data_IF_222126410774
#
_entry.id   IF_222126410774
#
_cell.length_a   1.000
_cell.length_b   1.000
_cell.length_c   1.000
_cell.angle_alpha   90.00
_cell.angle_beta   90.00
_cell.angle_gamma   90.00
#
_symmetry.space_group_name_H-M   'P 1'
#
loop_
_entity.id
_entity.type
_entity.pdbx_description
1 polymer ?
#
# COMPACT_ATOMS: atom_id res chain seq x y z
N UNK A 1 20.62 20.18 16.89
CA UNK A 1 19.16 19.98 16.27
C UNK A 1 20.02 19.77 14.99
N UNK A 2 19.00 19.23 14.04
CA UNK A 2 19.57 18.66 13.03
C UNK A 2 18.38 19.68 11.80
N UNK A 3 18.88 20.46 10.89
CA UNK A 3 18.08 21.24 10.61
C UNK A 3 17.39 20.54 8.94
N UNK A 4 16.24 20.43 9.03
CA UNK A 4 15.88 20.15 7.53
C UNK A 4 15.01 20.75 6.71
N UNK A 5 15.18 20.74 5.13
CA UNK A 5 14.33 21.56 4.68
C UNK A 5 14.14 20.79 3.56
N UNK A 6 12.92 20.34 3.38
CA UNK A 6 11.79 19.86 2.37
C UNK A 6 12.46 20.32 1.22
N UNK A 7 12.12 19.37 -0.01
CA UNK A 7 12.01 19.96 -1.74
C UNK A 7 11.03 19.57 -2.17
N UNK A 8 10.48 20.48 -2.76
CA UNK A 8 9.03 20.12 -3.67
C UNK A 8 7.82 19.07 -2.66
N UNK A 9 6.87 18.73 -2.92
CA UNK A 9 6.00 18.00 -2.62
C UNK A 9 6.49 16.92 -1.63
N UNK A 10 6.03 17.02 -0.37
CA UNK A 10 6.66 16.16 0.97
C UNK A 10 5.51 15.65 1.69
N UNK A 11 4.37 15.71 0.82
CA UNK A 11 3.00 14.92 1.54
C UNK A 11 2.65 13.56 2.02
N UNK A 12 2.47 13.29 2.84
CA UNK A 12 2.41 12.15 3.53
C UNK A 12 3.45 11.52 3.59
N UNK A 13 4.69 12.39 4.20
CA UNK A 13 5.51 11.69 4.91
C UNK A 13 6.02 12.44 5.86
N UNK A 14 6.79 11.68 6.83
CA UNK A 14 6.85 12.46 8.47
C UNK A 14 7.81 14.05 8.46
N UNK A 15 7.37 14.20 7.52
CA UNK A 15 8.32 15.99 7.46
C UNK A 15 6.87 16.72 7.46
N UNK A 16 5.92 16.32 7.28
CA UNK A 16 5.27 17.55 6.82
C UNK A 16 3.15 17.04 7.97
N UNK A 17 3.48 16.35 8.57
CA UNK A 17 2.21 16.38 9.82
C UNK A 17 2.59 16.67 10.62
N UNK A 18 1.43 17.41 11.69
CA UNK A 18 2.40 18.02 12.57
C UNK A 18 2.50 17.01 14.30
N UNK A 19 1.82 15.69 14.10
CA UNK A 19 2.88 14.89 15.07
C UNK A 19 3.45 14.20 14.89
N UNK A 20 4.21 13.63 13.38
CA UNK A 20 5.50 13.59 13.52
C UNK A 20 6.81 14.24 13.29
N UNK A 21 6.08 15.76 12.98
CA UNK A 21 7.12 16.78 13.17
C UNK A 21 7.64 17.02 14.59
N UNK A 22 6.04 16.55 15.41
CA UNK A 22 6.75 16.85 16.90
C UNK A 22 7.35 15.94 17.37
N UNK A 23 7.33 14.08 17.00
CA UNK A 23 8.21 13.33 16.92
C UNK A 23 9.73 14.06 16.74
N UNK A 24 9.74 14.15 15.71
CA UNK A 24 11.55 14.57 14.78
C UNK A 24 11.56 15.48 15.98
N UNK A 25 11.25 16.52 16.46
CA UNK A 25 11.27 17.72 17.42
C UNK A 25 12.00 17.30 18.55
N UNK A 26 11.06 16.30 18.83
CA UNK A 26 11.93 15.32 20.67
C UNK A 26 13.13 14.40 19.99
N UNK A 27 13.17 14.38 19.01
CA UNK A 27 14.03 13.78 18.45
C UNK A 27 15.58 14.36 18.05
N UNK A 28 15.15 15.76 18.25
CA UNK A 28 16.13 17.00 17.73
C UNK A 28 16.64 17.12 16.82
N UNK A 29 15.58 16.68 15.53
CA UNK A 29 15.42 16.84 13.81
C UNK A 29 14.05 18.24 14.06
N UNK A 30 14.43 19.12 13.08
CA UNK A 30 13.42 20.38 13.41
C UNK A 30 13.35 20.27 11.34
N UNK A 31 11.88 20.35 11.74
CA UNK A 31 11.73 20.69 10.12
C UNK A 31 11.82 22.70 9.64
N UNK A 32 12.57 22.99 9.10
CA UNK A 32 12.86 24.77 8.71
C UNK A 32 12.30 24.74 7.35
N UNK A 33 11.54 26.03 7.18
CA UNK A 33 11.05 26.87 5.65
C UNK A 33 12.22 27.62 4.86
N UNK A 34 13.91 27.72 5.51
CA UNK A 34 14.58 28.80 4.47
C UNK A 34 16.07 27.63 4.70
N UNK A 35 16.63 28.61 3.95
CA UNK A 35 18.07 27.52 3.55
C UNK A 35 19.21 27.80 4.92
N UNK A 36 19.17 27.90 5.51
CA UNK A 36 19.81 27.76 7.41
C UNK A 36 19.50 26.60 7.75
N UNK A 37 19.46 25.18 6.32
CA UNK A 37 19.40 23.37 7.26
C UNK A 37 20.57 23.06 6.95
N UNK A 38 20.64 21.98 7.69
CA UNK A 38 22.27 20.65 7.30
C UNK A 38 21.61 19.63 6.38
N UNK A 39 20.46 19.48 6.47
CA UNK A 39 19.84 18.52 5.25
C UNK A 39 18.62 18.81 4.57
N UNK A 40 18.73 18.51 3.22
CA UNK A 40 17.72 18.77 2.66
C UNK A 40 17.17 17.17 1.82
N UNK A 41 15.38 17.36 2.22
CA UNK A 41 14.96 16.57 1.89
C UNK A 41 13.89 16.33 0.67
N UNK A 42 14.22 15.25 -0.15
CA UNK A 42 13.32 15.29 -1.13
C UNK A 42 12.39 13.70 -1.68
N UNK A 43 11.39 13.67 -1.99
CA UNK A 43 10.90 12.02 -2.28
C UNK A 43 11.45 12.03 -3.67
N UNK A 44 11.85 12.50 -4.88
CA UNK A 44 12.35 12.32 -6.06
C UNK A 44 13.95 12.97 -5.60
N UNK A 45 15.03 11.84 -6.27
CA UNK A 45 16.38 12.08 -6.32
C UNK A 45 16.69 13.29 -7.19
N UNK A 46 16.02 13.21 -8.21
CA UNK A 46 16.19 14.13 -9.25
C UNK A 46 16.27 15.78 -8.97
N UNK A 47 14.85 15.96 -8.04
CA UNK A 47 14.85 17.33 -7.04
C UNK A 47 15.80 17.82 -6.23
N UNK A 48 16.86 16.95 -6.13
CA UNK A 48 18.14 16.58 -5.16
C UNK A 48 19.22 16.70 -6.08
N UNK A 49 19.00 16.28 -7.03
CA UNK A 49 20.39 16.63 -8.33
C UNK A 49 20.53 18.03 -8.63
N UNK A 50 19.94 18.78 -8.79
CA UNK A 50 20.00 20.29 -8.96
C UNK A 50 20.66 21.22 -7.73
N UNK A 51 19.82 20.80 -6.42
CA UNK A 51 19.94 21.39 -5.63
C UNK A 51 21.62 21.47 -4.67
N UNK A 52 22.23 20.01 -4.79
CA UNK A 52 23.87 19.94 -4.98
C UNK A 52 24.62 20.46 -5.40
N UNK A 53 24.13 20.65 -6.85
CA UNK A 53 25.39 21.28 -7.72
C UNK A 53 25.35 22.89 -7.05
N UNK A 54 24.39 23.45 -6.16
CA UNK A 54 24.23 24.95 -5.79
C UNK A 54 25.11 24.59 -4.48
N UNK A 55 24.71 23.93 -3.62
CA UNK A 55 25.01 24.18 -2.02
C UNK A 55 26.66 23.47 -1.54
N UNK A 56 26.71 22.24 -2.70
CA UNK A 56 27.85 21.34 -1.97
C UNK A 56 27.89 20.28 -1.06
N UNK A 57 29.00 19.99 -0.86
CA UNK A 57 29.63 19.38 0.40
C UNK A 57 29.38 20.12 1.55
N UNK A 58 28.94 21.60 1.54
CA UNK A 58 28.63 21.95 2.98
C UNK A 58 27.02 21.56 3.47
N UNK A 59 26.05 21.07 2.60
CA UNK A 59 24.83 20.36 2.69
C UNK A 59 25.05 19.31 2.62
N UNK A 60 23.85 18.29 2.97
CA UNK A 60 23.75 16.67 3.00
C UNK A 60 22.26 16.97 2.36
N UNK A 61 21.94 15.44 1.39
CA UNK A 61 20.42 15.13 0.96
C UNK A 61 20.46 14.24 0.83
N UNK A 62 18.89 13.69 1.45
CA UNK A 62 18.48 12.74 1.33
C UNK A 62 17.25 12.39 0.45
N UNK A 63 16.83 11.83 -0.04
CA UNK A 63 15.57 11.10 -0.37
C UNK A 63 14.82 10.30 0.17
N UNK A 64 14.03 10.55 0.82
CA UNK A 64 12.61 10.10 1.80
C UNK A 64 11.38 9.60 1.28
N UNK A 65 11.07 8.43 0.98
CA UNK A 65 9.89 7.89 0.32
C UNK A 65 9.48 6.70 0.47
N UNK A 66 7.82 6.71 0.58
CA UNK A 66 7.29 5.31 0.89
C UNK A 66 6.72 4.81 -0.15
N UNK A 67 6.52 5.70 -0.76
CA UNK A 67 6.27 5.31 -2.70
C UNK A 67 6.79 4.59 -3.83
N UNK A 68 7.13 3.49 -3.80
CA UNK A 68 7.90 2.82 -4.42
C UNK A 68 8.16 3.34 -5.76
N UNK A 69 7.11 3.87 -6.34
CA UNK A 69 7.15 4.91 -7.93
C UNK A 69 7.87 6.18 -7.96
N UNK A 70 7.55 6.73 -6.77
CA UNK A 70 8.01 8.49 -6.03
C UNK A 70 10.04 7.80 -6.59
N UNK A 71 10.50 7.40 -5.87
CA UNK A 71 12.01 7.27 -6.50
C UNK A 71 12.44 5.69 -6.57
N UNK A 72 12.78 5.14 -8.11
CA UNK A 72 12.93 3.46 -8.01
C UNK A 72 14.53 3.34 -7.94
N UNK A 73 15.32 4.53 -7.21
CA UNK A 73 16.76 3.47 -6.84
C UNK A 73 16.65 2.37 -5.91
N UNK A 74 17.60 1.40 -6.13
CA UNK A 74 17.81 0.25 -5.47
C UNK A 74 19.11 0.46 -4.55
N UNK A 75 19.81 1.17 -4.76
CA UNK A 75 20.75 1.29 -4.06
C UNK A 75 20.65 2.75 -2.74
N UNK A 76 21.18 2.36 -1.78
CA UNK A 76 21.19 3.34 -0.64
C UNK A 76 21.73 4.52 -0.78
N UNK A 77 21.99 4.70 -2.32
CA UNK A 77 23.14 5.91 -2.58
C UNK A 77 23.01 6.40 -3.61
N UNK A 78 23.17 7.39 -4.34
CA UNK A 78 23.71 8.05 -5.92
C UNK A 78 25.07 8.61 -5.47
N UNK A 79 25.77 7.91 -5.62
CA UNK A 79 27.08 8.38 -5.92
C UNK A 79 27.82 9.84 -6.01
N UNK A 80 28.15 10.94 -5.08
CA UNK A 80 28.58 11.80 -5.80
C UNK A 80 30.28 12.19 -6.60
N UNK A 81 30.51 12.89 -7.53
CA UNK A 81 31.18 13.33 -8.28
C UNK A 81 32.30 14.70 -8.02
N UNK A 82 33.39 14.15 -7.66
CA UNK A 82 34.41 15.46 -7.19
C UNK A 82 33.78 16.37 -6.35
N UNK A 83 33.48 17.12 -6.15
CA UNK A 83 33.03 18.17 -5.50
C UNK A 83 31.52 18.07 -5.50
N UNK A 84 30.81 17.72 -5.84
CA UNK A 84 29.74 16.78 -6.23
C UNK A 84 29.14 15.96 -5.42
N UNK A 85 28.54 16.63 -3.81
CA UNK A 85 28.04 15.05 -2.43
C UNK A 85 27.05 14.12 -3.27
N UNK A 86 27.12 12.83 -2.55
CA UNK A 86 26.47 11.82 -3.01
C UNK A 86 24.73 12.32 -2.25
N UNK A 87 23.65 11.82 -2.45
CA UNK A 87 22.42 11.75 -2.24
C UNK A 87 22.08 10.18 -1.28
N UNK A 88 22.10 10.41 0.04
CA UNK A 88 21.56 9.18 0.47
C UNK A 88 20.01 8.64 0.19
N UNK A 89 19.41 7.69 -0.11
CA UNK A 89 18.54 7.23 -0.20
C UNK A 89 17.88 6.12 0.74
N UNK A 90 16.88 6.61 1.12
CA UNK A 90 16.15 6.02 1.41
C UNK A 90 14.90 5.96 1.44
N UNK A 91 14.24 4.85 0.39
CA UNK A 91 13.17 4.66 -0.52
C UNK A 91 12.76 3.26 0.24
N UNK A 92 11.11 2.43 -0.82
CA UNK A 92 10.93 1.35 -0.30
C UNK A 92 11.56 0.09 -0.57
N UNK A 93 12.64 0.39 -1.31
CA UNK A 93 14.10 -0.84 -1.40
C UNK A 93 15.00 -0.77 -0.64
N UNK A 94 15.03 0.43 0.16
CA UNK A 94 16.70 0.78 0.44
C UNK A 94 17.04 0.96 1.65
N UNK A 95 16.06 1.33 2.81
CA UNK A 95 16.08 1.37 4.49
C UNK A 95 14.87 0.83 4.82
N UNK A 96 14.86 1.03 5.89
CA UNK A 96 13.25 0.68 6.82
C UNK A 96 12.83 1.52 6.92
N UNK A 97 12.17 1.99 5.86
CA UNK A 97 10.66 2.71 5.55
C UNK A 97 9.47 2.19 5.87
N UNK A 98 9.35 0.36 5.58
CA UNK A 98 8.28 -0.34 6.07
C UNK A 98 9.04 -1.44 7.17
N UNK A 99 8.35 -1.02 8.23
CA UNK A 99 8.64 -2.30 9.59
C UNK A 99 7.76 -3.17 9.23
N UNK A 100 6.95 -3.67 8.97
CA UNK A 100 5.95 -4.53 8.30
C UNK A 100 4.74 -4.62 7.78
N UNK A 101 3.77 -5.16 7.50
CA UNK A 101 2.84 -5.20 6.12
C UNK A 101 1.29 -4.34 6.43
N UNK A 102 1.66 -4.05 7.96
CA UNK A 102 0.53 -3.57 8.90
C UNK A 102 0.71 -1.54 9.14
N UNK A 103 2.06 -1.37 8.75
CA UNK A 103 2.41 0.06 9.03
C UNK A 103 2.17 0.85 7.81
N UNK A 104 1.13 2.01 8.05
CA UNK A 104 0.67 3.14 7.04
C UNK A 104 1.83 4.12 7.12
N UNK A 105 2.81 4.39 5.99
CA UNK A 105 3.22 5.73 6.20
C UNK A 105 3.04 7.12 6.03
N UNK A 106 1.22 6.47 5.96
CA UNK A 106 0.38 8.06 5.59
C UNK A 106 0.10 8.91 7.16
N UNK A 107 -0.28 9.59 6.93
CA UNK A 107 -0.21 10.95 8.31
C UNK A 107 -1.65 11.76 8.08
N UNK A 108 -2.70 10.51 7.53
CA UNK A 108 -3.87 10.90 7.64
C UNK A 108 -4.78 10.18 8.66
N UNK A 109 -5.85 11.40 9.62
CA UNK A 109 -6.28 10.55 10.31
C UNK A 109 -6.95 9.36 10.29
N UNK A 110 -7.53 9.20 9.19
CA UNK A 110 -8.00 8.08 8.69
C UNK A 110 -6.86 6.96 9.14
N UNK A 111 -5.73 7.05 8.79
CA UNK A 111 -4.38 5.47 8.92
C UNK A 111 -4.30 5.75 9.97
N UNK A 112 -4.16 6.55 11.25
CA UNK A 112 -4.06 6.76 12.36
C UNK A 112 -5.35 6.02 13.10
N UNK A 113 -6.53 5.86 13.14
CA UNK A 113 -7.34 5.22 13.42
C UNK A 113 -7.74 4.31 12.85
N UNK A 114 -6.86 4.15 11.77
CA UNK A 114 -7.50 2.63 11.07
C UNK A 114 -7.81 1.45 11.60
N UNK A 115 -6.95 0.81 12.42
CA UNK A 115 -7.44 -0.04 13.88
C UNK A 115 -8.15 0.14 14.82
N UNK A 116 -8.68 1.77 14.75
CA UNK A 116 -10.14 1.80 15.93
C UNK A 116 -11.26 1.48 15.49
N UNK A 117 -10.98 0.28 15.28
CA UNK A 117 -12.75 -0.38 15.28
C UNK A 117 -12.57 -1.58 15.93
N UNK A 118 -13.95 -2.22 16.15
CA UNK A 118 -14.19 -3.03 16.42
C UNK A 118 -13.33 -4.39 15.75
N UNK A 119 -13.55 -5.62 17.45
CA UNK A 119 -13.28 -6.80 16.41
C UNK A 119 -13.93 -7.03 15.41
N UNK A 120 -13.59 -8.18 14.46
CA UNK A 120 -14.03 -8.73 13.81
C UNK A 120 -14.91 -10.18 13.47
N UNK A 121 -16.06 -10.28 13.43
CA UNK A 121 -16.50 -11.19 14.04
C UNK A 121 -16.01 -12.73 12.79
N UNK A 122 -15.50 -13.92 13.40
CA UNK A 122 -15.61 -14.63 13.03
C UNK A 122 -16.86 -15.35 11.96
N UNK A 123 -16.38 -15.69 10.30
CA UNK A 123 -18.18 -16.30 9.81
C UNK A 123 -17.97 -17.80 10.15
N UNK A 124 -19.54 -18.17 10.43
CA UNK A 124 -20.50 -19.87 10.61
C UNK A 124 -21.23 -19.20 9.48
N UNK A 125 -21.97 -21.13 10.08
CA UNK A 125 -23.55 -21.14 8.89
C UNK A 125 -24.26 -20.13 9.81
N UNK A 126 -24.74 -19.24 10.65
CA UNK A 126 -25.56 -18.40 11.12
C UNK A 126 -25.59 -16.70 10.12
N UNK A 127 -24.58 -16.64 10.31
CA UNK A 127 -23.79 -15.51 9.95
C UNK A 127 -23.41 -15.06 8.23
N UNK A 128 -22.90 -16.28 8.23
CA UNK A 128 -22.84 -16.16 6.17
C UNK A 128 -22.92 -18.02 5.57
N UNK A 129 -24.63 -17.97 5.50
CA UNK A 129 -25.18 -19.32 4.95
C UNK A 129 -24.79 -19.16 3.94
N UNK A 130 -24.60 -18.33 2.89
CA UNK A 130 -24.18 -18.78 1.29
C UNK A 130 -23.52 -18.01 0.17
N UNK A 131 -23.09 -17.91 -0.15
CA UNK A 131 -22.71 -17.12 -1.33
C UNK A 131 -23.87 -16.06 -2.15
N UNK A 132 -24.22 -14.58 -1.94
CA UNK A 132 -24.76 -13.56 -2.75
C UNK A 132 -24.61 -13.63 -3.95
N UNK A 133 -23.24 -13.87 -4.61
CA UNK A 133 -22.86 -14.44 -5.69
C UNK A 133 -21.58 -14.34 -5.76
N UNK A 134 -20.89 -14.57 -6.79
CA UNK A 134 -19.47 -15.03 -6.70
C UNK A 134 -18.44 -13.64 -7.66
N UNK A 135 -18.98 -12.80 -7.73
CA UNK A 135 -18.47 -11.47 -8.17
C UNK A 135 -17.56 -10.91 -7.64
N UNK A 136 -16.43 -10.88 -8.48
CA UNK A 136 -15.08 -10.03 -7.69
C UNK A 136 -14.95 -8.74 -8.17
N UNK A 137 -15.16 -7.87 -6.68
CA UNK A 137 -14.73 -6.43 -7.59
C UNK A 137 -13.38 -5.91 -7.85
N UNK A 138 -12.94 -4.86 -8.37
CA UNK A 138 -11.95 -4.68 -8.57
C UNK A 138 -11.82 -3.03 -8.66
N UNK A 139 -11.22 -2.61 -7.60
CA UNK A 139 -11.40 -0.95 -7.65
C UNK A 139 -10.10 -0.51 -7.76
N UNK A 140 -9.45 0.21 -9.25
CA UNK A 140 -8.14 0.48 -9.46
C UNK A 140 -8.62 1.48 -10.76
N UNK A 141 -7.62 2.19 -11.09
CA UNK A 141 -6.96 2.67 -12.28
C UNK A 141 -7.23 2.15 -13.41
N UNK A 142 -7.41 2.59 -14.71
CA UNK A 142 -7.05 1.92 -15.68
C UNK A 142 -5.16 2.40 -15.83
N UNK A 143 -4.95 0.87 -16.28
CA UNK A 143 -3.48 0.80 -16.87
C UNK A 143 -3.30 0.01 -17.64
N UNK A 144 -3.66 -0.01 -19.23
CA UNK A 144 -3.43 -0.81 -19.82
C UNK A 144 -1.66 -0.41 -20.81
N UNK A 145 -1.34 0.16 -20.65
CA UNK A 145 -0.16 0.36 -21.87
C UNK A 145 1.02 -0.25 -20.73
N UNK A 146 1.70 -1.30 -21.16
CA UNK A 146 2.51 -2.29 -20.25
C UNK A 146 3.87 -1.80 -20.52
N UNK A 147 4.01 -1.32 -21.61
CA UNK A 147 5.36 -0.60 -22.40
C UNK A 147 5.68 0.44 -21.35
N UNK A 148 4.51 1.85 -20.59
CA UNK A 148 4.42 2.47 -19.95
C UNK A 148 4.56 2.67 -18.63
N UNK A 149 4.19 1.53 -18.11
CA UNK A 149 4.36 1.30 -16.86
C UNK A 149 5.51 -0.08 -16.15
N UNK A 150 5.99 -0.79 -17.15
CA UNK A 150 6.40 -1.84 -16.88
C UNK A 150 7.95 -1.05 -15.86
N UNK A 151 8.31 -1.50 -15.15
CA UNK A 151 9.35 -1.50 -13.72
C UNK A 151 10.50 -2.38 -13.87
N UNK A 152 10.93 -2.95 -14.09
CA UNK A 152 11.82 -4.64 -13.47
C UNK A 152 13.07 -3.94 -12.42
N UNK A 153 13.29 -4.99 -11.84
CA UNK A 153 14.53 -5.39 -11.63
C UNK A 153 14.94 -6.45 -11.53
N UNK A 154 15.99 -6.99 -12.37
CA UNK A 154 16.88 -8.47 -12.23
C UNK A 154 15.74 -8.90 -13.57
N UNK A 155 15.34 -8.20 -14.32
CA UNK A 155 14.57 -9.38 -15.25
C UNK A 155 12.83 -9.59 -14.26
N UNK A 156 13.04 -9.13 -13.09
CA UNK A 156 11.81 -9.49 -11.99
C UNK A 156 10.32 -8.24 -12.35
N UNK A 157 9.36 -8.30 -13.13
CA UNK A 157 8.32 -7.46 -13.25
C UNK A 157 8.05 -7.23 -11.78
N UNK A 158 8.06 -5.66 -11.55
CA UNK A 158 7.56 -5.17 -9.89
C UNK A 158 6.46 -4.61 -10.40
N UNK A 159 5.65 -4.05 -11.31
CA UNK A 159 4.34 -3.16 -11.53
C UNK A 159 3.39 -4.66 -11.81
N UNK A 160 2.41 -4.13 -10.71
CA UNK A 160 1.30 -5.10 -10.94
C UNK A 160 -0.02 -3.86 -10.95
N UNK A 161 0.00 -2.91 -11.60
CA UNK A 161 -0.68 -1.96 -12.14
C UNK A 161 -1.48 -2.35 -14.20
N UNK A 162 -0.15 -2.94 -14.50
CA UNK A 162 -0.85 -3.46 -15.88
C UNK A 162 -1.34 -4.86 -15.26
N UNK A 163 -1.19 -5.90 -14.84
CA UNK A 163 -1.62 -6.98 -14.12
C UNK A 163 -2.78 -7.04 -14.07
N UNK A 164 -2.88 -6.26 -13.09
CA UNK A 164 -4.99 -5.79 -12.52
C UNK A 164 -5.58 -5.45 -13.25
N UNK A 165 -5.37 -4.70 -14.15
CA UNK A 165 -5.77 -4.08 -15.39
C UNK A 165 -5.97 -5.54 -16.48
N UNK A 166 -5.16 -6.50 -16.95
CA UNK A 166 -5.56 -7.90 -17.18
C UNK A 166 -6.26 -7.95 -16.96
N UNK A 167 -6.45 -9.11 -15.80
CA UNK A 167 -6.78 -9.73 -14.69
C UNK A 167 -8.85 -9.17 -14.41
N UNK A 168 -8.66 -7.83 -14.38
CA UNK A 168 -10.28 -6.86 -14.18
C UNK A 168 -10.65 -6.88 -15.63
N UNK A 169 -10.13 -7.09 -16.61
CA UNK A 169 -10.76 -6.88 -17.77
C UNK A 169 -11.22 -8.80 -18.60
N UNK A 170 -10.32 -9.49 -17.99
CA UNK A 170 -10.98 -11.05 -18.37
C UNK A 170 -12.08 -11.01 -17.77
N UNK A 171 -11.94 -10.85 -16.12
CA UNK A 171 -12.80 -11.46 -15.60
C UNK A 171 -14.49 -10.46 -15.80
N UNK A 172 -14.52 -9.29 -16.20
CA UNK A 172 -15.16 -8.15 -17.15
C UNK A 172 -16.05 -8.88 -18.11
N UNK A 173 -15.09 -9.07 -19.41
CA UNK A 173 -15.86 -10.51 -20.34
C UNK A 173 -16.40 -11.65 -19.96
N UNK A 174 -16.14 -12.05 -19.13
CA UNK A 174 -16.85 -13.25 -18.50
C UNK A 174 -17.96 -12.78 -17.31
N UNK A 175 -18.59 -11.61 -17.02
CA UNK A 175 -19.29 -10.97 -16.19
C UNK A 175 -18.85 -11.64 -14.64
N UNK A 176 -17.69 -11.84 -13.86
CA UNK A 176 -16.79 -11.99 -13.14
C UNK A 176 -16.63 -10.72 -12.20
N UNK A 177 -15.92 -10.04 -12.66
CA UNK A 177 -15.48 -8.67 -12.18
C UNK A 177 -16.48 -7.66 -12.44
N UNK A 178 -16.78 -6.79 -11.59
CA UNK A 178 -17.43 -5.54 -11.63
C UNK A 178 -16.31 -4.62 -11.07
N UNK A 179 -15.93 -3.64 -12.05
CA UNK A 179 -14.76 -2.66 -12.00
C UNK A 179 -15.21 -1.15 -11.34
N UNK A 180 -14.63 -0.30 -10.68
CA UNK A 180 -14.57 1.00 -10.33
C UNK A 180 -13.16 1.30 -10.26
N UNK A 181 -13.47 2.83 -10.53
CA UNK A 181 -12.55 3.90 -10.53
C UNK A 181 -12.30 4.41 -12.05
N UNK A 182 -11.39 5.10 -11.96
CA UNK A 182 -10.78 6.20 -13.04
C UNK A 182 -10.23 5.65 -14.51
N UNK A 183 -10.69 5.99 -15.41
CA UNK A 183 -9.65 5.95 -16.73
C UNK A 183 -10.22 4.94 -17.47
N UNK A 184 -10.96 4.18 -17.11
CA UNK A 184 -11.31 2.69 -17.67
C UNK A 184 -12.47 3.21 -18.91
N UNK A 185 -12.09 2.15 -20.23
CA UNK A 185 -13.07 2.48 -21.22
C UNK A 185 -14.40 2.51 -20.77
N UNK A 186 -15.09 3.33 -21.60
CA UNK A 186 -16.44 3.66 -21.45
C UNK A 186 -17.48 2.49 -21.28
N UNK A 187 -18.54 2.21 -20.77
CA UNK A 187 -18.66 1.10 -20.42
C UNK A 187 -18.43 0.13 -19.07
N UNK A 188 -17.20 -0.15 -19.10
CA UNK A 188 -16.17 -1.26 -17.89
C UNK A 188 -16.45 -0.63 -16.89
N UNK A 189 -16.06 0.64 -15.91
CA UNK A 189 -16.29 0.86 -14.47
C UNK A 189 -17.95 1.25 -14.86
N UNK A 190 -18.19 0.92 -13.36
CA UNK A 190 -19.78 1.05 -12.90
C UNK A 190 -20.05 2.43 -12.37
N UNK A 191 -18.89 2.93 -11.68
CA UNK A 191 -18.74 4.86 -11.32
C UNK A 191 -17.49 4.74 -10.70
N UNK A 192 -16.75 5.88 -11.15
CA UNK A 192 -15.66 6.75 -10.32
C UNK A 192 -15.79 6.88 -8.89
N UNK A 193 -15.47 6.14 -8.69
CA UNK A 193 -15.28 5.95 -6.38
C UNK A 193 -15.09 6.78 -5.72
N UNK A 194 -14.20 7.82 -6.10
CA UNK A 194 -13.34 8.99 -5.31
C UNK A 194 -13.84 10.01 -5.13
N UNK A 195 -14.88 10.10 -5.41
CA UNK A 195 -15.55 11.67 -5.12
C UNK A 195 -16.25 11.52 -3.89
N UNK A 196 -15.61 12.69 -3.36
CA UNK A 196 -16.74 13.00 -1.89
C UNK A 196 -15.59 12.13 -0.64
N UNK A 197 -15.99 11.42 0.27
CA UNK A 197 -15.95 10.74 1.43
C UNK A 197 -15.61 9.08 0.88
N UNK A 198 -14.57 8.99 -0.06
CA UNK A 198 -13.65 7.90 -0.85
C UNK A 198 -13.90 6.94 0.53
N UNK A 199 -13.76 6.80 1.93
CA UNK A 199 -13.87 5.36 2.50
C UNK A 199 -15.19 4.90 2.96
N UNK A 200 -16.06 5.52 3.07
CA UNK A 200 -17.77 5.43 3.07
C UNK A 200 -18.03 4.86 1.62
N UNK A 201 -17.91 5.58 0.49
CA UNK A 201 -18.23 4.67 -0.68
C UNK A 201 -17.85 3.83 -1.10
N UNK A 202 -16.23 3.69 -0.36
CA UNK A 202 -15.55 2.23 -0.69
C UNK A 202 -16.17 1.39 0.30
N UNK A 203 -16.63 1.58 1.09
CA UNK A 203 -17.45 0.62 1.85
C UNK A 203 -18.57 -0.18 1.86
N UNK A 204 -19.26 1.26 0.86
CA UNK A 204 -20.67 0.47 0.42
C UNK A 204 -20.59 0.05 -0.88
N UNK A 205 -19.35 -0.29 -1.55
CA UNK A 205 -19.41 -1.37 -2.83
C UNK A 205 -18.99 -2.34 -1.93
N UNK A 206 -17.71 -2.18 -1.37
CA UNK A 206 -17.15 -3.90 -1.59
C UNK A 206 -17.98 -5.21 -0.07
N UNK A 207 -18.89 -4.12 0.42
CA UNK A 207 -19.91 -4.95 1.41
C UNK A 207 -20.97 -5.45 0.37
N UNK A 208 -20.83 -5.75 -0.49
CA UNK A 208 -21.95 -6.37 -1.71
C UNK A 208 -21.05 -7.69 -2.46
N UNK A 209 -19.82 -7.41 -2.37
CA UNK A 209 -18.94 -8.34 -2.97
C UNK A 209 -18.62 -9.22 -1.46
N UNK A 210 -17.87 -10.56 -2.07
CA UNK A 210 -17.42 -11.59 -1.08
C UNK A 210 -16.16 -12.17 -1.68
N UNK A 211 -15.08 -11.59 -2.73
CA UNK A 211 -13.84 -11.58 -3.17
C UNK A 211 -13.43 -10.17 -3.78
N UNK A 212 -12.15 -9.65 -3.75
CA UNK A 212 -11.54 -8.19 -3.81
C UNK A 212 -10.24 -8.43 -4.49
N UNK A 213 -10.45 -7.95 -5.67
CA UNK A 213 -8.82 -7.59 -6.51
C UNK A 213 -8.05 -6.74 -5.61
N UNK A 214 -7.20 -7.32 -4.83
CA UNK A 214 -6.67 -6.00 -3.80
C UNK A 214 -5.07 -6.03 -4.06
N UNK A 215 -4.15 -6.03 -5.32
CA UNK A 215 -2.76 -6.37 -5.04
C UNK A 215 -2.37 -4.71 -4.89
N UNK A 216 -1.29 -4.58 -4.74
CA UNK A 216 -0.60 -3.52 -4.66
C UNK A 216 0.11 -2.40 -6.15
N UNK A 217 0.17 -1.50 -6.03
CA UNK A 217 0.60 -1.12 -7.19
C UNK A 217 1.96 -1.58 -8.04
N UNK A 218 2.41 -1.81 -6.64
CA UNK A 218 4.21 -2.75 -7.36
C UNK A 218 4.71 -3.23 -6.15
N UNK A 219 5.53 -4.57 -6.64
CA UNK A 219 5.67 -5.20 -5.71
C UNK A 219 6.65 -4.93 -5.04
N UNK A 220 7.02 -4.72 -3.63
CA UNK A 220 8.28 -5.10 -3.17
C UNK A 220 7.84 -4.92 -1.63
N UNK A 221 8.63 -5.46 -0.96
CA UNK A 221 8.84 -6.25 0.43
C UNK A 221 8.44 -5.22 1.48
N UNK A 222 7.50 -5.91 2.08
CA UNK A 222 6.57 -5.10 3.11
C UNK A 222 5.75 -3.46 2.69
N UNK A 223 5.91 -3.40 1.09
CA UNK A 223 4.57 -2.57 0.91
C UNK A 223 3.35 -3.14 0.68
N UNK A 224 2.73 -3.40 1.98
CA UNK A 224 1.14 -3.94 2.17
C UNK A 224 0.43 -2.23 2.28
N UNK A 225 -0.40 -1.92 1.84
CA UNK A 225 -1.75 -1.02 1.83
C UNK A 225 -2.95 -1.17 2.56
N UNK A 226 -3.81 -0.75 2.90
CA UNK A 226 -5.22 -0.24 3.18
C UNK A 226 -5.48 -1.58 2.41
N UNK A 227 -5.66 -2.04 1.35
CA UNK A 227 -6.05 -2.90 -0.04
C UNK A 227 -6.60 -3.94 0.34
N UNK A 228 -5.63 -5.06 1.28
CA UNK A 228 -5.62 -6.37 1.72
C UNK A 228 -6.35 -5.89 2.97
N UNK A 229 -6.11 -4.96 3.72
CA UNK A 229 -6.83 -5.00 5.03
C UNK A 229 -8.37 -4.56 5.02
N UNK A 230 -8.33 -3.50 4.24
CA UNK A 230 -10.03 -3.38 3.83
C UNK A 230 -10.81 -4.60 3.06
N UNK A 231 -9.76 -5.17 2.24
CA UNK A 231 -10.79 -6.62 2.18
C UNK A 231 -11.51 -7.19 3.15
N UNK A 232 -11.17 -7.62 3.75
CA UNK A 232 -10.74 -8.35 5.07
C UNK A 232 -11.75 -7.35 6.35
N UNK A 233 -11.79 -6.37 6.23
CA UNK A 233 -12.95 -5.61 6.52
C UNK A 233 -14.19 -5.42 6.09
N UNK A 234 -14.21 -5.42 5.21
CA UNK A 234 -15.68 -5.48 4.29
C UNK A 234 -16.06 -6.61 3.96
N UNK A 235 -15.42 -7.40 4.58
CA UNK A 235 -16.17 -8.93 4.16
C UNK A 235 -15.91 -9.70 2.95
N UNK A 236 -14.50 -9.19 2.08
CA UNK A 236 -14.00 -9.85 1.23
C UNK A 236 -12.92 -11.19 0.80
N UNK A 237 -12.92 -12.31 0.72
CA UNK A 237 -11.85 -12.70 0.31
C UNK A 237 -11.11 -12.29 -0.40
N UNK A 238 -9.58 -12.03 0.23
CA UNK A 238 -8.45 -11.40 -0.62
C UNK A 238 -8.07 -12.04 -1.70
N UNK A 239 -8.05 -11.34 -2.86
CA UNK A 239 -7.24 -12.08 -4.07
C UNK A 239 -6.11 -10.99 -4.04
N UNK A 240 -5.09 -11.54 -3.85
CA UNK A 240 -3.58 -10.81 -3.65
C UNK A 240 -2.24 -11.14 -4.30
N UNK A 241 -0.97 -10.56 -4.46
CA UNK A 241 -0.04 -11.27 -5.12
C UNK A 241 1.18 -11.26 -4.22
N UNK A 242 1.33 -12.43 -3.92
CA UNK A 242 1.98 -12.98 -2.04
C UNK A 242 3.78 -13.25 -2.46
N UNK A 243 3.94 -13.46 -4.13
CA UNK A 243 5.08 -13.55 -4.50
C UNK A 243 6.16 -12.39 -4.43
N UNK A 244 7.12 -12.71 -3.67
CA UNK A 244 8.20 -11.06 -3.97
C UNK A 244 7.98 -9.92 -3.02
N UNK A 245 6.91 -10.42 -2.22
CA UNK A 245 6.43 -9.41 -0.82
C UNK A 245 6.90 -10.37 0.36
N UNK A 246 6.62 -9.52 1.48
CA UNK A 246 6.34 -10.30 2.99
C UNK A 246 5.15 -10.77 3.53
N UNK A 247 4.24 -10.70 2.81
CA UNK A 247 2.81 -10.77 3.02
C UNK A 247 2.50 -12.12 3.95
N UNK A 248 3.37 -13.25 3.74
CA UNK A 248 3.27 -14.29 4.13
C UNK A 248 3.88 -14.27 5.28
N UNK A 249 4.45 -13.54 6.29
CA UNK A 249 4.84 -13.36 7.55
C UNK A 249 3.85 -13.13 8.40
N UNK A 250 2.95 -11.99 8.07
CA UNK A 250 1.27 -12.10 8.50
C UNK A 250 0.25 -13.15 8.67
N UNK A 251 0.11 -13.54 7.39
CA UNK A 251 -0.98 -14.31 6.85
C UNK A 251 -0.12 -15.61 6.29
N UNK A 252 -0.92 -16.91 6.88
CA UNK A 252 -0.70 -18.36 6.68
C UNK A 252 -1.37 -18.61 5.21
N UNK A 253 -0.59 -19.57 4.57
CA UNK A 253 -0.94 -20.37 3.46
C UNK A 253 -2.45 -20.62 3.21
N UNK A 254 -2.68 -20.47 2.10
CA UNK A 254 -4.02 -20.38 2.05
C UNK A 254 -5.40 -19.66 2.82
N UNK A 255 -4.84 -18.58 3.50
CA UNK A 255 -5.56 -17.81 4.01
C UNK A 255 -6.51 -16.83 3.06
N UNK A 256 -5.49 -16.43 2.00
CA UNK A 256 -6.01 -15.41 0.65
C UNK A 256 -5.38 -16.26 -0.24
N UNK A 257 -6.52 -15.73 -1.46
CA UNK A 257 -6.33 -15.87 -2.70
C UNK A 257 -4.95 -15.38 -3.45
N UNK A 258 -3.94 -16.11 -3.04
CA UNK A 258 -2.61 -15.82 -4.16
C UNK A 258 -2.65 -15.62 -5.63
N UNK A 259 -2.78 -14.47 -6.15
CA UNK A 259 -2.84 -15.00 -7.73
C UNK A 259 -1.52 -15.67 -8.29
N UNK A 260 -0.59 -15.75 -7.87
CA UNK A 260 0.87 -16.66 -8.29
C UNK A 260 0.71 -17.84 -8.84
N UNK A 261 -0.37 -18.78 -7.83
CA UNK A 261 -1.10 -19.68 -7.73
C UNK A 261 -1.32 -20.06 -8.71
N UNK A 262 -2.11 -19.57 -9.72
CA UNK A 262 -3.07 -19.63 -10.69
C UNK A 262 -2.45 -19.18 -12.06
N UNK A 263 -1.37 -18.45 -12.32
CA UNK A 263 -0.70 -18.13 -13.38
C UNK A 263 -1.95 -17.80 -14.69
N UNK A 264 -2.98 -17.64 -14.30
CA UNK A 264 -3.97 -16.95 -15.61
C UNK A 264 -5.35 -16.66 -15.07
N UNK A 265 -5.81 -15.40 -15.37
CA UNK A 265 -7.40 -15.34 -15.05
C UNK A 265 -8.34 -16.56 -14.90
N UNK A 266 -8.42 -16.78 -16.24
CA UNK A 266 -8.91 -17.91 -16.39
C UNK A 266 -9.09 -18.57 -15.31
N UNK A 267 -8.42 -19.47 -14.86
CA UNK A 267 -7.67 -20.42 -13.50
C UNK A 267 -8.42 -20.12 -12.39
N UNK A 268 -8.44 -18.21 -12.14
CA UNK A 268 -8.23 -17.76 -10.57
C UNK A 268 -9.91 -17.63 -10.73
N UNK A 269 -10.52 -17.39 -12.11
CA UNK A 269 -12.24 -17.47 -11.89
C UNK A 269 -12.70 -18.59 -12.14
N UNK A 270 -12.26 -19.95 -12.74
CA UNK A 270 -12.93 -21.30 -12.37
C UNK A 270 -12.59 -21.80 -10.79
N UNK A 271 -11.47 -21.29 -10.35
CA UNK A 271 -11.29 -21.62 -8.93
C UNK A 271 -12.83 -20.98 -8.24
N UNK A 272 -12.58 -19.56 -8.10
CA UNK A 272 -13.55 -19.14 -7.49
C UNK A 272 -15.15 -19.60 -7.86
N UNK A 273 -15.14 -19.97 -8.81
CA UNK A 273 -16.36 -20.69 -9.49
C UNK A 273 -17.23 -22.36 -8.37
N UNK A 274 -15.54 -22.88 -8.79
CA UNK A 274 -15.89 -23.95 -7.45
C UNK A 274 -15.63 -23.80 -6.15
N UNK A 275 -15.16 -23.10 -5.92
CA UNK A 275 -14.95 -22.59 -3.99
C UNK A 275 -16.49 -23.16 -3.58
N UNK A 276 -16.41 -23.81 -2.57
CA UNK A 276 -17.72 -24.15 -1.51
C UNK A 276 -17.46 -23.18 -0.63
N UNK A 277 -18.90 -22.73 0.18
CA UNK A 277 -19.20 -22.07 1.36
C UNK A 277 -18.33 -22.39 2.20
N UNK A 278 -17.69 -23.21 2.87
CA UNK A 278 -17.02 -23.55 3.49
C UNK A 278 -15.69 -23.47 3.08
N UNK A 279 -14.91 -23.61 2.35
CA UNK A 279 -13.85 -23.31 1.68
C UNK A 279 -13.38 -22.04 2.22
N UNK A 280 -14.90 -20.81 1.60
CA UNK A 280 -14.76 -19.60 2.03
C UNK A 280 -14.55 -19.11 3.15
N UNK A 281 -15.14 -19.79 4.32
CA UNK A 281 -15.36 -19.55 5.45
C UNK A 281 -13.94 -19.53 6.15
N UNK A 282 -13.18 -20.97 6.06
CA UNK A 282 -12.49 -20.80 6.70
C UNK A 282 -11.32 -20.22 6.40
N UNK A 283 -11.27 -19.73 5.01
CA UNK A 283 -9.70 -18.85 4.48
C UNK A 283 -10.00 -17.84 4.97
N UNK A 284 -11.02 -17.08 4.97
CA UNK A 284 -11.99 -15.66 5.41
C UNK A 284 -11.47 -15.91 6.97
N UNK A 285 -12.10 -16.42 7.58
CA UNK A 285 -11.65 -16.83 9.01
C UNK A 285 -10.14 -16.76 9.32
N UNK A 286 -8.90 -17.04 8.72
CA UNK A 286 -7.93 -16.85 9.15
C UNK A 286 -7.81 -16.05 8.49
N UNK A 287 -7.82 -15.18 7.96
CA UNK A 287 -7.90 -13.55 7.27
C UNK A 287 -8.73 -12.73 8.58
N UNK A 288 -9.71 -13.24 8.52
CA UNK A 288 -9.89 -12.21 10.07
C UNK A 288 -9.33 -12.01 11.33
N UNK A 289 -9.32 -13.37 11.57
CA UNK A 289 -8.02 -13.67 12.95
C UNK A 289 -6.66 -12.83 12.59
N UNK A 290 -6.11 -13.23 11.65
CA UNK A 290 -4.50 -12.21 11.18
C UNK A 290 -5.46 -10.67 11.50
N UNK A 291 -6.49 -10.24 10.69
CA UNK A 291 -6.52 -9.13 11.03
C UNK A 291 -7.22 -8.55 12.55
N UNK A 292 -7.14 -9.26 13.39
CA UNK A 292 -7.92 -8.93 14.66
C UNK A 292 -6.56 -9.54 15.40
N UNK A 293 -5.45 -9.85 15.20
CA UNK A 293 -4.67 -9.81 16.04
C UNK A 293 -3.55 -8.59 15.54
N UNK A 294 -3.20 -8.40 14.63
CA UNK A 294 -2.68 -7.28 14.07
C UNK A 294 -3.34 -5.93 14.82
N UNK A 295 -4.72 -5.24 14.43
CA UNK A 295 -5.46 -4.62 15.35
C UNK A 295 -5.24 -4.67 16.68
N UNK A 296 -4.91 -5.84 17.50
CA UNK A 296 -4.53 -5.72 19.12
C UNK A 296 -3.15 -5.17 19.21
N UNK A 297 -2.26 -5.94 18.26
CA UNK A 297 -1.27 -5.66 18.26
C UNK A 297 -0.66 -4.18 18.33
N UNK A 298 -1.01 -3.41 17.29
CA UNK A 298 -1.23 -2.23 16.58
C UNK A 298 -1.93 -0.91 18.03
N UNK A 299 -3.00 -1.68 18.57
CA UNK A 299 -3.44 -0.47 19.71
C UNK A 299 -2.66 -0.74 21.18
N UNK A 300 -1.79 -1.74 21.30
CA UNK A 300 -1.23 -1.85 22.17
C UNK A 300 -0.12 -1.16 22.51
N UNK A 301 0.64 -1.35 21.19
CA UNK A 301 1.61 -0.65 20.94
C UNK A 301 1.27 1.16 21.06
N UNK A 302 0.39 1.69 20.99
CA UNK A 302 -0.35 3.13 20.74
C UNK A 302 -0.39 3.06 22.20
N UNK A 303 -1.03 2.01 22.94
CA UNK A 303 -1.19 2.36 24.52
C UNK A 303 0.35 2.63 25.30
N UNK A 304 1.38 1.87 24.88
CA UNK A 304 2.67 2.09 25.43
C UNK A 304 3.20 3.46 25.53
N UNK A 305 2.90 4.12 23.96
CA UNK A 305 3.78 5.26 23.79
C UNK A 305 2.75 6.29 24.36
N UNK A 306 1.76 6.41 24.93
CA UNK A 306 1.03 7.47 25.43
C UNK A 306 1.17 7.31 27.11
N UNK A 307 1.36 5.95 27.39
CA UNK A 307 1.68 5.95 28.78
C UNK A 307 3.61 6.39 29.32
N UNK A 308 4.31 6.30 28.32
CA UNK A 308 5.64 6.69 28.71
C UNK A 308 5.58 8.08 28.20
N UNK A 309 4.57 8.96 27.97
CA UNK A 309 5.10 10.25 28.15
C UNK A 309 4.21 11.25 29.06
N UNK A 310 3.29 10.49 29.74
CA UNK A 310 2.96 11.35 31.06
C UNK A 310 3.94 10.92 32.38
#
# INVERSE_FOLDING_TARGET
MIKILKVGDMSFTPFSNKEDIKFLNDKGISVIDNLDCDLFVASKSYALSRIRYRFGSKKKYLVWTSEPRKDPNFKNKIDGFFWIPEIHIMNAYTGDIYLNNYTFPFTDDFFKNYWEIDELELLNEDNFPNFKHKKVAAMMVYRNAQKKWSFKKEGRELDLCYLRTQIALEGYKQNKVDVYGQDWPKGISIENSRGGDWQQAKAKVMRNYHFNLCFENTNSDYYCSEKIWDSIRYGCLPIYYGEGNKIYEDFPKNSFLDYCDFKSPEKLFKYIDAMDVKEFRERMNICISVFNQVRKKVKLSNHYKNSKKN
#
